data_IF_987960418174
#
_entry.id   IF_987960418174
#
_cell.length_a   1.000
_cell.length_b   1.000
_cell.length_c   1.000
_cell.angle_alpha   90.00
_cell.angle_beta   90.00
_cell.angle_gamma   90.00
#
_symmetry.space_group_name_H-M   'P 1'
#
loop_
_entity.id
_entity.type
_entity.pdbx_description
1 polymer ?
#
# COMPACT_ATOMS: atom_id res chain seq x y z
N UNK A 1 47.12 -36.98 51.90
CA UNK A 1 47.05 -35.87 51.55
C UNK A 1 46.66 -35.99 49.96
N UNK A 2 45.18 -35.68 49.97
CA UNK A 2 44.11 -35.86 48.51
C UNK A 2 44.39 -34.71 48.03
N UNK A 3 44.84 -34.16 46.74
CA UNK A 3 44.74 -33.18 45.81
C UNK A 3 43.89 -32.97 44.88
N UNK A 4 42.53 -32.42 45.40
CA UNK A 4 41.45 -32.14 44.51
C UNK A 4 41.83 -31.21 43.28
N UNK A 5 41.76 -31.85 41.93
CA UNK A 5 41.30 -31.06 40.61
C UNK A 5 39.97 -30.56 40.27
N UNK A 6 39.86 -29.21 40.81
CA UNK A 6 38.79 -28.95 40.28
C UNK A 6 39.06 -28.16 38.96
N UNK A 7 38.47 -28.59 38.12
CA UNK A 7 38.48 -28.58 36.46
C UNK A 7 36.88 -27.53 36.54
N UNK A 8 37.19 -26.00 36.45
CA UNK A 8 36.09 -25.65 35.93
C UNK A 8 35.57 -25.17 34.98
N UNK A 9 34.52 -25.96 34.27
CA UNK A 9 33.85 -26.05 33.06
C UNK A 9 33.16 -24.66 32.36
N UNK A 10 34.16 -23.81 31.65
CA UNK A 10 34.35 -22.47 31.45
C UNK A 10 32.92 -22.83 30.35
N UNK A 11 31.66 -22.62 30.50
CA UNK A 11 30.10 -22.65 29.81
C UNK A 11 30.15 -21.15 28.83
N UNK A 12 30.96 -21.40 27.85
CA UNK A 12 30.74 -20.71 26.53
C UNK A 12 29.70 -20.46 26.27
N UNK A 13 28.40 -19.52 26.63
CA UNK A 13 27.58 -18.90 25.58
C UNK A 13 27.83 -18.68 24.47
N UNK A 14 27.37 -19.05 23.66
CA UNK A 14 27.02 -18.40 22.31
C UNK A 14 26.10 -17.69 22.25
N UNK A 15 26.50 -16.53 22.15
CA UNK A 15 26.20 -15.45 21.95
C UNK A 15 25.39 -15.75 19.82
N UNK A 16 24.27 -16.14 19.93
CA UNK A 16 22.99 -16.32 18.63
C UNK A 16 22.99 -14.96 18.44
N UNK A 17 24.16 -14.52 17.71
CA UNK A 17 24.13 -13.26 16.66
C UNK A 17 22.41 -13.19 15.77
N UNK A 18 21.42 -12.74 16.69
CA UNK A 18 20.12 -12.81 15.58
C UNK A 18 20.28 -11.49 14.19
N UNK A 19 20.79 -12.61 13.44
CA UNK A 19 20.94 -11.70 12.07
C UNK A 19 19.21 -12.14 11.98
N UNK A 20 18.83 -10.50 11.31
CA UNK A 20 17.36 -10.43 10.92
C UNK A 20 17.32 -10.82 9.67
N UNK A 21 16.42 -11.80 9.68
CA UNK A 21 15.75 -12.27 8.23
C UNK A 21 15.86 -11.50 6.79
N UNK A 22 16.49 -11.51 6.02
CA UNK A 22 16.43 -10.52 4.95
C UNK A 22 14.80 -10.63 3.99
N UNK A 23 14.65 -10.03 3.36
CA UNK A 23 13.16 -9.62 3.19
C UNK A 23 13.46 -10.24 1.47
N UNK A 24 14.57 -10.57 0.33
CA UNK A 24 14.87 -10.94 -0.70
C UNK A 24 14.05 -11.98 -1.32
N UNK A 25 14.00 -13.44 -0.21
CA UNK A 25 12.96 -14.29 -0.91
C UNK A 25 12.04 -14.39 -0.68
N UNK A 26 11.49 -13.26 0.29
CA UNK A 26 9.40 -12.38 0.02
C UNK A 26 9.64 -11.56 -1.20
N UNK A 27 10.36 -10.87 -1.38
CA UNK A 27 10.42 -9.70 -2.17
C UNK A 27 10.37 -10.11 -3.58
N UNK A 28 10.76 -11.65 -3.97
CA UNK A 28 11.23 -12.34 -5.36
C UNK A 28 9.53 -13.13 -5.40
N UNK A 29 9.04 -13.05 -4.61
CA UNK A 29 7.57 -13.58 -4.62
C UNK A 29 6.50 -12.58 -5.37
N UNK A 30 6.64 -11.49 -5.29
CA UNK A 30 5.90 -10.35 -6.16
C UNK A 30 6.23 -10.68 -7.77
N UNK A 31 5.81 -10.84 -8.63
CA UNK A 31 5.85 -11.41 -9.81
C UNK A 31 5.33 -10.36 -10.88
N UNK A 32 5.67 -9.92 -11.48
CA UNK A 32 5.07 -9.37 -13.06
C UNK A 32 4.08 -9.74 -13.39
N UNK A 33 3.86 -11.59 -13.44
CA UNK A 33 3.17 -12.45 -14.38
C UNK A 33 1.47 -11.99 -13.32
N UNK A 34 1.67 -12.14 -11.63
CA UNK A 34 0.88 -12.25 -11.04
C UNK A 34 0.12 -10.92 -11.12
N UNK A 35 0.93 -10.09 -11.12
CA UNK A 35 0.25 -8.43 -10.69
C UNK A 35 -0.60 -8.17 -12.87
N UNK A 36 0.10 -9.06 -13.51
CA UNK A 36 -0.32 -8.91 -15.11
C UNK A 36 -2.19 -9.56 -14.72
N UNK A 37 -2.03 -10.69 -14.21
CA UNK A 37 -3.40 -11.57 -14.17
C UNK A 37 -4.24 -10.97 -13.36
N UNK A 38 -4.12 -10.53 -12.31
CA UNK A 38 -5.01 -9.85 -11.17
C UNK A 38 -5.75 -7.94 -11.91
N UNK A 39 -4.62 -7.33 -12.43
CA UNK A 39 -5.12 -6.66 -13.41
C UNK A 39 -5.80 -6.51 -14.50
N UNK A 40 -5.87 -7.77 -15.48
CA UNK A 40 -6.43 -7.65 -16.22
C UNK A 40 -8.06 -8.14 -15.70
N UNK A 41 -8.14 -8.69 -14.76
CA UNK A 41 -9.67 -8.95 -14.18
C UNK A 41 -9.41 -7.20 -13.65
N UNK A 42 -9.40 -6.47 -12.82
CA UNK A 42 -9.56 -5.47 -11.77
C UNK A 42 -9.97 -4.66 -13.03
N UNK A 43 -9.00 -3.92 -13.99
CA UNK A 43 -9.71 -3.30 -15.40
C UNK A 43 -9.95 -3.94 -16.22
N UNK A 44 -10.70 -5.20 -16.67
CA UNK A 44 -11.38 -5.36 -17.02
C UNK A 44 -12.96 -4.58 -17.68
N UNK A 45 -13.50 -5.19 -18.76
CA UNK A 45 -14.60 -4.17 -19.01
C UNK A 45 -15.78 -4.79 -18.37
N UNK A 46 -15.62 -6.45 -17.36
CA UNK A 46 -16.82 -6.83 -16.61
C UNK A 46 -17.00 -6.17 -15.75
N UNK A 47 -15.70 -5.22 -15.00
CA UNK A 47 -15.93 -4.33 -14.12
C UNK A 47 -16.23 -2.59 -14.46
N UNK A 48 -16.67 -2.54 -15.31
CA UNK A 48 -17.62 -1.30 -15.77
C UNK A 48 -16.38 0.02 -15.20
N UNK A 49 -15.56 -0.12 -15.10
CA UNK A 49 -14.84 0.95 -14.73
C UNK A 49 -15.11 1.45 -13.13
N UNK A 50 -15.32 0.81 -12.50
CA UNK A 50 -15.51 0.72 -11.28
C UNK A 50 -15.53 1.73 -10.72
N UNK A 51 -17.19 2.81 -11.18
CA UNK A 51 -17.56 3.56 -10.28
C UNK A 51 -18.45 3.60 -8.81
N UNK A 52 -17.63 4.61 -8.10
CA UNK A 52 -18.00 4.46 -6.67
C UNK A 52 -19.36 3.75 -6.29
N UNK A 53 -19.42 2.72 -5.94
CA UNK A 53 -20.29 2.39 -5.26
C UNK A 53 -21.38 0.95 -6.74
N UNK A 54 -21.01 1.78 -7.47
CA UNK A 54 -21.46 1.33 -8.91
C UNK A 54 -21.19 -0.62 -9.14
N UNK A 55 -22.27 -1.37 -9.72
CA UNK A 55 -22.28 -2.59 -9.45
C UNK A 55 -20.85 -3.39 -10.15
N UNK A 56 -20.29 -2.44 -10.90
CA UNK A 56 -18.32 -2.86 -11.63
C UNK A 56 -17.62 -2.80 -10.59
N UNK A 57 -18.00 -1.86 -9.50
CA UNK A 57 -16.51 -1.66 -8.52
C UNK A 57 -17.06 -3.08 -7.11
N UNK A 58 -18.38 -3.16 -7.10
CA UNK A 58 -18.60 -4.43 -6.29
C UNK A 58 -18.52 -5.66 -6.65
N UNK A 59 -18.28 -5.93 -8.03
CA UNK A 59 -17.68 -7.32 -8.56
C UNK A 59 -15.72 -7.47 -8.37
N UNK A 60 -15.14 -6.12 -8.38
CA UNK A 60 -13.77 -5.48 -8.15
C UNK A 60 -13.80 -5.84 -6.38
N UNK A 61 -14.32 -5.76 -5.42
CA UNK A 61 -14.13 -6.40 -4.25
C UNK A 61 -14.53 -7.23 -3.70
N UNK A 62 -15.55 -7.79 -4.51
CA UNK A 62 -15.65 -9.28 -4.06
C UNK A 62 -14.59 -10.33 -4.96
N UNK A 63 -13.51 -10.02 -5.81
CA UNK A 63 -12.64 -10.50 -6.59
C UNK A 63 -11.44 -10.15 -5.79
N UNK A 64 -11.58 -9.21 -5.16
CA UNK A 64 -9.99 -8.58 -4.54
C UNK A 64 -10.32 -9.31 -2.98
N UNK A 65 -11.47 -9.45 -2.30
CA UNK A 65 -11.50 -10.31 -1.11
C UNK A 65 -11.20 -12.05 -1.73
N UNK A 66 -11.51 -12.38 -2.55
CA UNK A 66 -11.60 -13.70 -2.92
C UNK A 66 -9.93 -13.97 -3.30
N UNK A 67 -9.33 -13.05 -3.75
CA UNK A 67 -7.61 -13.23 -3.40
C UNK A 67 -6.61 -12.98 -2.06
N UNK A 68 -7.72 -12.43 -1.20
CA UNK A 68 -7.05 -12.59 -0.02
C UNK A 68 -7.63 -14.11 0.86
N UNK A 69 -8.77 -14.70 0.77
CA UNK A 69 -9.22 -15.30 0.94
C UNK A 69 -8.30 -16.74 0.71
N UNK A 70 -7.85 -16.37 -1.03
CA UNK A 70 -6.90 -17.95 -1.20
C UNK A 70 -5.86 -17.86 -0.78
N UNK A 71 -5.17 -16.72 -0.27
CA UNK A 71 -3.96 -16.36 0.37
C UNK A 71 -3.73 -16.71 1.47
N UNK A 72 -5.23 -16.89 2.14
CA UNK A 72 -5.21 -17.27 3.63
C UNK A 72 -5.11 -15.70 4.54
N UNK A 73 -5.10 -14.75 3.92
CA UNK A 73 -5.22 -13.40 4.74
C UNK A 73 -6.83 -13.12 5.04
N UNK A 74 -6.76 -12.75 6.46
CA UNK A 74 -8.37 -12.53 6.95
C UNK A 74 -8.49 -10.85 7.67
N UNK A 75 -10.07 -10.63 7.71
CA UNK A 75 -10.18 -9.29 8.10
C UNK A 75 -9.86 -9.05 9.80
N UNK A 76 -9.69 -7.74 10.17
CA UNK A 76 -9.42 -7.38 11.23
C UNK A 76 -10.42 -8.02 12.40
N UNK A 77 -9.85 -8.34 13.94
CA UNK A 77 -10.87 -9.26 14.60
C UNK A 77 -11.55 -7.85 14.92
N UNK A 78 -12.54 -8.03 15.35
CA UNK A 78 -13.35 -6.98 15.95
C UNK A 78 -14.53 -6.31 14.15
N UNK A 79 -13.80 -6.65 12.96
CA UNK A 79 -14.82 -6.32 12.33
C UNK A 79 -15.87 -8.00 12.02
N UNK A 80 -16.99 -7.81 10.99
CA UNK A 80 -18.13 -8.55 10.80
C UNK A 80 -17.40 -9.27 9.75
N UNK A 81 -17.03 -8.75 8.30
CA UNK A 81 -16.25 -9.38 7.14
C UNK A 81 -15.18 -8.24 6.72
N UNK A 82 -14.93 -8.89 5.83
CA UNK A 82 -13.82 -7.65 4.75
C UNK A 82 -14.18 -6.81 4.22
N UNK A 83 -15.51 -5.93 4.67
CA UNK A 83 -16.08 -4.63 4.37
C UNK A 83 -16.48 -3.65 5.71
N UNK A 84 -15.65 -2.17 5.48
CA UNK A 84 -15.99 -0.91 6.16
C UNK A 84 -16.80 -0.60 5.32
N UNK A 85 -18.56 -0.41 5.20
CA UNK A 85 -18.90 0.21 4.75
C UNK A 85 -18.97 1.46 4.85
N UNK A 86 -19.38 2.67 3.41
CA UNK A 86 -18.79 4.01 3.69
C UNK A 86 -20.48 4.33 2.89
N UNK A 87 -21.29 4.99 4.34
CA UNK A 87 -23.03 5.22 3.74
C UNK A 87 -22.56 6.65 2.46
N UNK A 88 -23.54 6.38 1.51
CA UNK A 88 -23.44 7.86 0.52
C UNK A 88 -23.81 8.74 0.93
N UNK A 89 -24.86 8.94 2.38
CA UNK A 89 -24.88 10.35 2.96
C UNK A 89 -23.91 10.74 3.43
N UNK A 90 -22.38 10.20 3.93
CA UNK A 90 -21.17 10.78 4.11
C UNK A 90 -20.36 10.95 3.00
N UNK A 91 -20.78 10.37 1.91
CA UNK A 91 -19.97 10.82 0.83
C UNK A 91 -20.90 12.24 -0.19
N UNK A 92 -22.06 12.41 0.38
CA UNK A 92 -22.70 13.45 -0.37
C UNK A 92 -21.86 15.04 -0.18
N UNK A 93 -21.83 15.53 -1.12
CA UNK A 93 -21.24 17.17 -1.50
C UNK A 93 -22.22 17.67 -2.07
N UNK A 94 -22.25 19.14 -1.64
CA UNK A 94 -23.43 20.81 -2.51
C UNK A 94 -22.24 20.34 -3.75
N UNK A 95 -23.33 20.50 -4.71
CA UNK A 95 -22.82 20.41 -6.39
C UNK A 95 -21.70 19.13 -6.99
N UNK A 96 -21.54 18.06 -5.98
CA UNK A 96 -20.97 16.90 -6.45
C UNK A 96 -22.36 15.97 -7.09
N UNK A 97 -21.71 14.79 -7.61
CA UNK A 97 -22.46 13.56 -8.25
C UNK A 97 -23.01 12.68 -6.71
N UNK A 98 -23.97 12.56 -7.34
CA UNK A 98 -24.65 11.30 -5.49
C UNK A 98 -24.19 10.42 -6.32
N UNK A 99 -23.32 10.06 -5.52
CA UNK A 99 -23.05 8.36 -5.13
C UNK A 99 -23.95 7.51 -4.40
N UNK A 100 -23.45 6.29 -4.64
CA UNK A 100 -24.38 4.97 -4.26
C UNK A 100 -23.51 4.57 -3.09
N UNK A 101 -24.07 3.78 -2.27
CA UNK A 101 -23.44 3.13 -0.98
C UNK A 101 -22.21 2.51 -1.66
N UNK A 102 -21.10 2.51 -0.73
CA UNK A 102 -19.97 1.82 -1.35
C UNK A 102 -19.44 1.39 -0.38
N UNK A 103 -18.23 0.58 0.05
CA UNK A 103 -17.02 -0.20 0.73
C UNK A 103 -16.01 0.25 1.08
N UNK A 104 -14.87 0.20 1.76
CA UNK A 104 -13.35 0.21 1.90
C UNK A 104 -14.00 -1.41 2.19
N UNK A 105 -12.35 -1.69 1.99
CA UNK A 105 -11.62 -3.42 1.74
C UNK A 105 -10.76 -3.57 2.70
N UNK A 106 -10.44 -4.08 4.14
CA UNK A 106 -9.84 -4.25 5.03
C UNK A 106 -9.45 -5.61 5.37
N UNK A 107 -7.78 -5.80 4.31
CA UNK A 107 -7.44 -7.32 4.71
C UNK A 107 -5.82 -6.99 5.79
N UNK A 108 -6.18 -7.88 6.72
CA UNK A 108 -5.48 -8.02 7.77
C UNK A 108 -4.27 -9.05 7.92
N UNK A 109 -3.05 -8.70 8.53
CA UNK A 109 -1.98 -9.74 8.73
C UNK A 109 -1.66 -9.34 10.15
N UNK A 110 -2.04 -10.17 10.88
CA UNK A 110 -1.86 -10.09 12.71
C UNK A 110 -0.36 -10.28 12.64
N UNK A 111 -0.19 -8.77 13.59
CA UNK A 111 1.89 -8.98 14.02
C UNK A 111 2.03 -10.25 15.38
N UNK A 112 3.34 -10.50 15.31
CA UNK A 112 3.78 -11.53 15.89
C UNK A 112 3.85 -11.01 17.52
N UNK A 113 4.59 -9.81 17.48
CA UNK A 113 5.35 -9.38 18.58
C UNK A 113 4.22 -7.87 18.79
N UNK A 114 4.02 -7.18 18.33
CA UNK A 114 2.93 -5.87 18.31
C UNK A 114 1.96 -5.89 17.65
N UNK A 115 0.70 -6.89 18.08
CA UNK A 115 -0.35 -6.63 17.16
C UNK A 115 -1.12 -5.51 16.97
N UNK A 116 -0.96 -4.63 18.15
CA UNK A 116 -1.76 -3.50 18.57
C UNK A 116 -0.79 -2.35 17.54
N UNK A 117 0.38 -2.51 17.09
CA UNK A 117 1.10 -1.64 16.41
C UNK A 117 0.34 -1.93 14.56
N UNK A 118 -0.25 -0.83 14.09
CA UNK A 118 -1.07 -0.98 12.63
C UNK A 118 0.30 -0.08 11.70
N UNK A 119 0.42 -0.99 10.87
CA UNK A 119 1.44 -0.97 9.61
C UNK A 119 0.20 -0.65 8.67
N UNK A 120 -0.60 0.82 7.56
CA UNK A 120 -1.77 1.03 6.67
C UNK A 120 -0.39 0.49 5.64
N UNK A 121 -0.98 -0.47 4.27
CA UNK A 121 -0.34 -0.39 3.24
C UNK A 121 -1.99 0.28 2.26
N UNK A 122 -1.99 1.39 1.22
CA UNK A 122 -3.58 1.40 1.01
C UNK A 122 -3.20 2.04 -0.44
N UNK A 123 -4.37 1.99 -0.71
CA UNK A 123 -4.97 2.35 -2.59
C UNK A 123 -6.01 2.43 -3.00
N UNK A 124 -6.95 3.08 -3.81
CA UNK A 124 -7.99 2.82 -4.24
C UNK A 124 -8.28 2.37 -5.38
N UNK A 125 -9.56 1.53 -5.05
CA UNK A 125 -10.37 0.60 -6.01
C UNK A 125 -11.06 0.39 -6.68
N UNK A 126 -11.60 1.92 -6.79
CA UNK A 126 -12.59 2.35 -7.35
C UNK A 126 -11.99 3.59 -8.90
N UNK A 127 -12.50 3.87 -9.81
CA UNK A 127 -12.39 4.17 -10.98
C UNK A 127 -13.72 5.27 -11.02
N UNK A 128 -13.06 6.16 -12.14
CA UNK A 128 -14.22 7.00 -12.93
C UNK A 128 -15.42 6.44 -13.93
N UNK A 129 -15.76 5.11 -14.32
CA UNK A 129 -16.74 4.31 -14.15
C UNK A 129 -16.71 3.91 -16.29
N UNK A 130 -18.10 4.12 -16.36
CA UNK A 130 -18.14 4.51 -18.05
C UNK A 130 -18.86 5.85 -18.44
N UNK A 131 -18.52 6.16 -19.97
CA UNK A 131 -18.65 7.50 -20.48
C UNK A 131 -19.30 6.89 -21.64
N UNK A 132 -20.05 7.74 -21.98
CA UNK A 132 -20.81 7.06 -23.75
C UNK A 132 -20.48 5.59 -24.50
N UNK A 133 -20.89 4.59 -23.67
CA UNK A 133 -20.69 3.41 -23.14
C UNK A 133 -19.22 2.73 -23.96
N UNK A 134 -18.39 3.65 -23.49
CA UNK A 134 -17.02 3.12 -23.38
C UNK A 134 -16.69 3.05 -21.84
N UNK A 135 -16.30 1.56 -21.84
CA UNK A 135 -14.99 1.75 -20.22
C UNK A 135 -14.13 2.14 -20.09
N UNK A 136 -14.00 2.95 -18.99
CA UNK A 136 -12.82 3.90 -18.41
C UNK A 136 -12.02 2.66 -17.45
N UNK A 137 -10.97 2.07 -18.01
CA UNK A 137 -10.57 0.68 -17.40
C UNK A 137 -10.11 1.02 -16.14
N UNK A 138 -8.92 2.35 -16.14
CA UNK A 138 -8.34 2.42 -14.74
C UNK A 138 -7.12 1.71 -14.83
N UNK A 139 -6.49 1.15 -15.42
CA UNK A 139 -5.50 -0.01 -15.25
C UNK A 139 -4.36 0.84 -14.39
N UNK A 140 -4.12 1.50 -15.00
CA UNK A 140 -2.59 2.22 -14.13
C UNK A 140 -3.94 3.35 -12.85
N UNK A 141 -4.50 3.76 -13.06
CA UNK A 141 -5.70 4.42 -11.90
C UNK A 141 -6.84 3.98 -11.36
N UNK A 142 -6.69 3.15 -10.46
CA UNK A 142 -5.38 3.10 -9.69
C UNK A 142 -5.65 0.91 -9.50
N UNK A 143 -5.72 0.80 -10.83
CA UNK A 143 -6.00 -1.05 -10.64
C UNK A 143 -4.32 -1.34 -10.69
N UNK A 144 -2.97 -0.52 -10.46
CA UNK A 144 -1.66 -0.88 -10.58
C UNK A 144 -1.91 -0.91 -9.26
N UNK A 145 -1.97 0.26 -8.22
CA UNK A 145 -1.80 -0.04 -6.85
C UNK A 145 -2.28 -1.07 -6.18
N UNK A 146 -3.71 -0.92 -6.61
CA UNK A 146 -4.90 -1.92 -5.85
C UNK A 146 -4.39 -3.65 -6.48
N UNK A 147 -3.46 -4.12 -7.43
CA UNK A 147 -2.76 -4.90 -7.52
C UNK A 147 -1.75 -4.93 -6.70
N UNK A 148 -1.03 -4.42 -6.88
CA UNK A 148 0.27 -4.56 -5.93
C UNK A 148 -0.52 -4.66 -4.25
N UNK A 149 -1.16 -4.50 -3.95
CA UNK A 149 -1.79 -4.20 -2.52
C UNK A 149 -1.63 -6.34 -2.66
N UNK A 150 -2.15 -6.67 -3.20
CA UNK A 150 -2.21 -8.76 -3.56
C UNK A 150 -0.97 -9.26 -3.00
N UNK A 151 -0.27 -8.81 -4.38
CA UNK A 151 1.24 -9.24 -4.18
C UNK A 151 2.04 -9.41 -2.84
N UNK A 152 2.10 -7.84 -2.58
CA UNK A 152 2.85 -7.35 -1.30
C UNK A 152 2.03 -8.49 0.05
N UNK A 153 0.74 -8.48 0.11
CA UNK A 153 0.15 -9.49 1.06
C UNK A 153 0.32 -10.74 1.08
N UNK A 154 0.44 -11.60 -0.17
CA UNK A 154 0.89 -12.34 -0.42
C UNK A 154 2.42 -12.93 -0.18
N UNK A 155 3.39 -11.89 -0.45
CA UNK A 155 4.72 -12.32 0.14
C UNK A 155 4.57 -12.22 1.47
N UNK A 156 4.17 -10.93 2.17
CA UNK A 156 3.75 -11.32 3.61
C UNK A 156 3.57 -12.55 4.14
N UNK A 157 2.17 -13.25 3.51
CA UNK A 157 2.22 -14.49 4.00
C UNK A 157 2.98 -15.59 3.69
N UNK A 158 3.86 -15.77 2.99
CA UNK A 158 4.76 -16.27 2.64
C UNK A 158 5.72 -16.73 3.69
N UNK A 159 6.13 -15.34 3.94
CA UNK A 159 7.16 -15.01 5.46
C UNK A 159 6.36 -15.50 6.35
N UNK A 160 5.32 -15.71 6.92
CA UNK A 160 4.68 -16.09 7.61
C UNK A 160 4.45 -17.37 7.89
N UNK A 161 4.18 -17.80 6.19
CA UNK A 161 4.12 -19.41 6.72
C UNK A 161 5.50 -20.35 6.68
N UNK A 162 6.45 -19.55 6.28
CA UNK A 162 8.08 -19.85 7.11
C UNK A 162 8.06 -19.00 8.45
N UNK A 163 7.66 -18.95 9.15
CA UNK A 163 7.85 -18.55 10.67
C UNK A 163 8.71 -17.02 10.67
N UNK A 164 8.84 -16.28 9.10
CA UNK A 164 9.48 -15.00 9.57
C UNK A 164 8.21 -14.11 9.10
N UNK A 165 6.84 -13.92 9.86
CA UNK A 165 5.56 -12.80 9.28
C UNK A 165 6.17 -11.64 10.12
N UNK A 166 5.26 -10.92 9.81
CA UNK A 166 5.56 -9.50 10.49
C UNK A 166 5.14 -9.18 12.12
N UNK A 167 6.01 -8.01 12.64
CA UNK A 167 6.26 -8.53 13.77
C UNK A 167 4.96 -7.41 14.56
N UNK A 168 4.67 -6.39 13.58
CA UNK A 168 3.60 -5.06 13.87
C UNK A 168 2.59 -6.22 12.84
N UNK A 169 1.17 -5.46 12.75
CA UNK A 169 -0.02 -5.84 12.37
C UNK A 169 -0.19 -5.59 11.12
N UNK A 170 -0.27 -5.00 10.12
CA UNK A 170 -0.44 -5.05 8.22
C UNK A 170 -1.74 -4.96 8.49
N UNK A 171 -2.54 -3.93 7.57
CA UNK A 171 -3.77 -3.29 7.33
C UNK A 171 -3.80 -2.81 5.70
N UNK A 172 -3.58 -4.35 5.15
CA UNK A 172 -4.36 -3.34 3.44
C UNK A 172 -5.40 -2.97 3.28
N UNK A 173 -5.45 -1.18 3.22
CA UNK A 173 -6.88 -0.95 2.99
C UNK A 173 -6.86 -0.50 1.29
N UNK A 174 -7.84 -1.30 1.07
CA UNK A 174 -8.77 -0.80 -0.49
C UNK A 174 -9.74 0.10 -0.10
N UNK A 175 -9.23 1.66 -0.52
CA UNK A 175 -10.57 2.24 -0.23
C UNK A 175 -11.04 2.94 -1.44
N UNK A 176 -12.73 3.32 -1.04
CA UNK A 176 -13.52 3.77 -1.93
C UNK A 176 -13.90 5.16 -1.95
N UNK A 177 -13.99 5.96 -3.34
CA UNK A 177 -14.36 7.31 -3.71
C UNK A 177 -13.41 7.95 -3.30
N UNK A 178 -12.30 7.92 -3.67
CA UNK A 178 -10.98 8.69 -4.29
C UNK A 178 -11.20 9.53 -5.40
N UNK A 179 -11.76 9.12 -5.96
CA UNK A 179 -12.09 9.96 -7.53
C UNK A 179 -13.15 11.06 -7.41
N UNK A 180 -13.89 10.79 -6.26
CA UNK A 180 -14.45 11.89 -5.83
C UNK A 180 -14.74 12.48 -4.56
N UNK A 181 -13.12 12.55 -4.24
CA UNK A 181 -12.65 13.34 -2.75
C UNK A 181 -12.13 12.21 -1.77
N UNK A 182 -11.37 11.66 -1.87
CA UNK A 182 -10.69 10.72 -0.77
C UNK A 182 -11.81 10.27 -0.10
N UNK A 183 -12.92 9.70 -0.08
CA UNK A 183 -13.99 9.63 0.62
C UNK A 183 -13.71 8.27 1.44
N UNK A 184 -13.60 7.46 0.97
CA UNK A 184 -13.23 5.87 1.80
C UNK A 184 -12.11 5.88 2.49
N UNK A 185 -10.64 6.21 2.28
CA UNK A 185 -9.73 6.97 3.46
C UNK A 185 -10.35 7.92 4.76
N UNK A 186 -11.10 9.16 4.12
CA UNK A 186 -11.72 10.20 4.92
C UNK A 186 -12.59 9.41 5.87
N UNK A 187 -13.08 8.29 5.57
CA UNK A 187 -14.54 7.27 6.34
C UNK A 187 -13.19 6.85 7.09
N UNK A 188 -12.26 5.74 6.72
CA UNK A 188 -11.73 5.11 7.57
C UNK A 188 -10.79 5.96 8.79
N UNK A 189 -10.34 7.11 8.57
CA UNK A 189 -9.31 7.72 9.47
C UNK A 189 -10.54 8.93 10.45
N UNK A 190 -11.84 8.91 10.29
CA UNK A 190 -12.70 9.70 10.81
C UNK A 190 -13.55 8.20 11.88
N UNK A 191 -13.37 7.02 11.42
CA UNK A 191 -14.04 5.96 11.96
C UNK A 191 -13.25 4.97 11.86
N UNK A 192 -12.29 4.96 12.56
CA UNK A 192 -11.30 3.53 12.53
C UNK A 192 -11.68 2.34 13.50
N UNK A 193 -11.30 1.27 12.79
CA UNK A 193 -11.33 0.07 13.69
C UNK A 193 -10.40 0.39 14.72
N UNK A 194 -9.40 0.71 14.57
CA UNK A 194 -8.25 0.41 15.57
C UNK A 194 -7.92 2.27 16.04
N UNK A 195 -7.49 2.47 17.37
CA UNK A 195 -7.37 3.83 17.56
C UNK A 195 -6.00 4.32 16.70
N UNK A 196 -6.49 5.60 15.86
CA UNK A 196 -5.75 6.41 14.96
C UNK A 196 -3.98 6.25 15.41
N UNK A 197 -4.08 6.70 16.80
CA UNK A 197 -2.73 6.44 17.48
C UNK A 197 -1.85 5.33 17.55
N UNK A 198 -2.51 3.84 17.17
CA UNK A 198 -1.87 3.05 16.62
C UNK A 198 -1.56 2.65 15.20
N UNK A 199 -1.47 3.39 14.73
CA UNK A 199 -1.04 3.62 13.30
C UNK A 199 0.57 3.80 13.40
N UNK A 200 1.02 2.99 12.86
CA UNK A 200 2.62 3.33 13.19
C UNK A 200 3.07 4.25 11.64
N UNK A 201 2.77 4.17 9.98
CA UNK A 201 2.54 4.49 8.97
C UNK A 201 1.66 4.00 7.95
N UNK A 202 1.39 5.11 7.11
CA UNK A 202 0.63 4.85 5.94
C UNK A 202 1.64 4.58 4.57
N UNK A 203 1.15 3.50 3.86
CA UNK A 203 2.22 3.27 2.53
C UNK A 203 1.11 3.38 1.47
N UNK A 204 0.52 4.51 0.94
CA UNK A 204 -0.22 4.85 -0.20
C UNK A 204 0.95 4.81 -1.72
N UNK A 205 -0.13 3.54 -2.69
CA UNK A 205 0.16 3.38 -3.42
C UNK A 205 -1.19 3.91 -4.49
N UNK A 206 -0.74 4.59 -5.87
CA UNK A 206 -1.69 5.03 -6.47
C UNK A 206 -1.12 5.73 -8.00
N UNK A 207 -1.52 4.64 -9.12
CA UNK A 207 -0.87 4.91 -10.20
C UNK A 207 0.91 4.24 -10.50
N UNK A 208 1.28 3.29 -10.05
CA UNK A 208 2.63 2.86 -10.38
C UNK A 208 3.56 1.99 -10.90
N UNK A 209 1.93 1.14 -12.33
CA UNK A 209 2.41 0.65 -13.45
C UNK A 209 2.80 1.58 -14.68
N UNK A 210 2.67 2.86 -14.73
CA UNK A 210 3.22 3.29 -15.89
C UNK A 210 4.14 4.20 -15.83
N UNK A 211 5.05 5.52 -16.84
CA UNK A 211 5.32 6.27 -16.71
C UNK A 211 4.89 8.13 -17.25
N UNK A 212 5.29 8.88 -16.70
CA UNK A 212 4.92 10.22 -16.87
C UNK A 212 5.78 10.48 -18.26
N UNK A 213 5.57 11.56 -18.58
CA UNK A 213 6.48 12.48 -19.88
C UNK A 213 7.62 13.01 -19.96
N UNK A 214 7.59 13.22 -18.66
CA UNK A 214 9.44 13.80 -17.90
C UNK A 214 9.96 12.81 -17.62
N UNK A 215 9.75 11.26 -17.55
CA UNK A 215 10.82 10.17 -17.61
C UNK A 215 10.31 9.18 -19.31
N UNK A 216 9.87 9.79 -19.90
CA UNK A 216 9.21 8.95 -21.44
C UNK A 216 10.87 8.08 -21.96
N UNK A 217 12.24 8.71 -21.19
CA UNK A 217 13.62 7.88 -21.87
C UNK A 217 14.40 6.66 -20.38
N UNK A 218 13.84 7.08 -19.38
CA UNK A 218 14.09 6.47 -17.96
C UNK A 218 12.59 5.98 -17.36
N UNK A 219 12.33 4.16 -17.11
CA UNK A 219 11.01 4.01 -16.66
C UNK A 219 11.59 4.12 -15.33
N UNK A 220 12.93 3.25 -14.52
CA UNK A 220 13.64 3.26 -13.39
C UNK A 220 12.67 4.08 -12.45
N UNK A 221 12.22 4.94 -12.37
CA UNK A 221 11.92 5.71 -11.39
C UNK A 221 10.61 5.56 -10.64
N UNK A 222 10.54 6.64 -9.36
CA UNK A 222 9.39 6.46 -8.64
C UNK A 222 9.17 7.85 -7.77
N UNK A 223 7.80 8.47 -7.84
CA UNK A 223 7.77 9.79 -6.94
C UNK A 223 7.50 9.12 -5.84
N UNK A 224 8.14 9.57 -4.71
CA UNK A 224 8.06 9.59 -3.50
C UNK A 224 8.05 10.91 -2.43
N UNK A 225 6.48 10.81 -2.15
CA UNK A 225 5.77 12.08 -1.89
C UNK A 225 5.32 11.87 -0.49
N UNK A 226 5.59 13.08 0.08
CA UNK A 226 5.08 12.62 1.72
C UNK A 226 6.35 12.46 2.75
N UNK A 227 7.49 12.07 2.16
CA UNK A 227 8.18 11.13 2.72
C UNK A 227 9.14 11.33 3.93
N UNK A 228 9.22 12.96 4.00
CA UNK A 228 9.85 13.62 5.43
C UNK A 228 9.34 14.88 5.79
N UNK A 229 7.54 14.69 5.25
CA UNK A 229 6.50 15.93 5.91
C UNK A 229 6.52 15.64 6.90
N UNK A 230 6.11 14.45 7.96
CA UNK A 230 6.16 14.14 9.47
C UNK A 230 7.26 13.55 10.05
N UNK A 231 8.32 12.78 9.41
CA UNK A 231 9.11 11.97 9.68
C UNK A 231 10.38 11.83 9.02
N UNK A 232 11.21 12.40 9.25
CA UNK A 232 12.54 12.24 8.74
C UNK A 232 13.42 11.23 8.65
N UNK A 233 12.71 9.93 9.84
CA UNK A 233 12.81 8.70 9.76
C UNK A 233 12.46 7.49 8.56
N UNK A 234 10.95 7.58 8.52
CA UNK A 234 10.80 7.42 7.43
C UNK A 234 11.15 7.50 6.57
N UNK A 235 11.63 8.88 5.45
CA UNK A 235 12.10 8.99 4.51
C UNK A 235 13.78 7.94 4.41
N UNK A 236 14.13 7.98 5.37
CA UNK A 236 15.68 7.12 5.50
C UNK A 236 15.69 5.73 5.47
N UNK A 237 14.21 5.09 5.96
CA UNK A 237 14.05 3.94 5.91
C UNK A 237 13.19 3.78 4.25
N UNK A 238 12.71 4.72 4.07
CA UNK A 238 12.39 4.68 2.40
C UNK A 238 13.82 4.39 1.26
N UNK A 239 14.44 5.36 1.56
CA UNK A 239 15.93 5.62 0.93
C UNK A 239 16.88 4.31 0.73
N UNK A 240 17.12 3.84 2.09
CA UNK A 240 17.90 2.73 2.70
C UNK A 240 16.91 1.48 2.23
N UNK A 241 15.91 1.10 2.26
CA UNK A 241 15.52 0.16 1.07
C UNK A 241 15.37 0.46 -0.05
N UNK A 242 15.63 1.29 -0.69
CA UNK A 242 15.87 1.49 -2.27
C UNK A 242 17.10 1.29 -2.43
N UNK A 243 17.65 1.74 -1.84
CA UNK A 243 19.27 1.29 -2.29
C UNK A 243 19.78 -0.07 -1.95
N UNK A 244 19.44 -0.91 -1.11
CA UNK A 244 19.82 -2.10 -0.60
C UNK A 244 19.16 -2.89 -1.99
N UNK A 245 17.96 -2.99 -2.00
CA UNK A 245 16.83 -3.92 -3.26
C UNK A 245 16.90 -3.42 -4.01
N UNK A 246 16.23 -2.12 -4.65
CA UNK A 246 15.30 -2.42 -5.92
C UNK A 246 15.97 -1.29 -6.59
N UNK A 247 17.21 0.09 -6.11
CA UNK A 247 17.76 0.97 -6.71
C UNK A 247 16.63 1.64 -7.56
N UNK A 248 15.40 2.13 -7.94
CA UNK A 248 15.12 2.92 -8.54
C UNK A 248 15.72 4.49 -8.29
N UNK A 249 15.31 5.37 -9.01
CA UNK A 249 15.61 6.98 -8.72
C UNK A 249 14.35 7.14 -7.72
N UNK A 250 14.86 8.12 -7.08
CA UNK A 250 13.59 8.42 -6.23
C UNK A 250 13.62 9.43 -6.71
N UNK A 251 12.14 10.28 -6.71
CA UNK A 251 11.80 11.64 -7.50
C UNK A 251 11.30 12.03 -6.49
N UNK A 252 11.75 13.73 -5.95
CA UNK A 252 11.40 13.90 -4.64
C UNK A 252 10.59 15.19 -5.55
N UNK A 253 10.28 15.53 -6.68
CA UNK A 253 9.62 16.84 -7.44
C UNK A 253 8.40 16.66 -7.05
N UNK A 254 7.13 16.07 -7.07
CA UNK A 254 6.28 16.45 -6.26
C UNK A 254 5.94 16.20 -4.29
N UNK A 255 6.76 16.15 -3.84
CA UNK A 255 7.26 16.12 -2.62
C UNK A 255 7.87 17.29 -2.27
N UNK A 256 8.02 18.59 -3.05
CA UNK A 256 8.16 20.14 -2.79
C UNK A 256 7.26 20.50 -2.59
N UNK A 257 7.35 21.70 -1.19
CA UNK A 257 6.05 22.23 -0.90
C UNK A 257 5.58 23.40 -1.98
N UNK A 258 6.19 23.73 -2.62
CA UNK A 258 6.47 25.06 -3.70
C UNK A 258 6.17 24.43 -5.09
N UNK A 259 5.37 22.95 -4.99
CA UNK A 259 5.31 22.61 -6.19
C UNK A 259 3.89 22.98 -6.79
N UNK A 260 3.51 23.72 -7.88
CA UNK A 260 2.36 24.07 -8.19
C UNK A 260 1.15 22.71 -8.52
N UNK A 261 1.66 22.01 -8.65
CA UNK A 261 0.48 20.76 -8.65
C UNK A 261 0.19 20.09 -7.88
N UNK A 262 0.61 20.70 -6.79
CA UNK A 262 0.27 20.05 -5.45
C UNK A 262 -0.31 18.88 -4.88
N UNK A 263 0.63 18.01 -5.41
CA UNK A 263 0.20 16.52 -5.45
C UNK A 263 0.17 15.97 -4.41
N UNK A 264 1.09 16.56 -3.16
CA UNK A 264 0.64 15.71 -2.14
C UNK A 264 -0.56 16.02 -1.06
N UNK A 265 -1.67 16.60 -1.32
CA UNK A 265 -2.72 17.01 -1.57
C UNK A 265 -3.85 15.96 -2.02
N UNK A 266 -3.38 15.31 -3.06
CA UNK A 266 -4.35 14.85 -4.45
C UNK A 266 -4.18 13.46 -4.05
N UNK A 267 -4.18 12.81 -3.24
CA UNK A 267 -4.43 10.89 -2.66
C UNK A 267 -4.72 10.99 -1.23
N UNK A 268 -4.97 9.40 -1.11
CA UNK A 268 -5.85 9.25 0.17
C UNK A 268 -4.64 9.03 1.08
N UNK A 269 -3.59 8.79 1.02
CA UNK A 269 -2.45 9.23 2.05
C UNK A 269 -2.58 10.49 3.11
N UNK A 270 -3.03 11.65 2.13
CA UNK A 270 -3.38 12.95 3.07
C UNK A 270 -4.67 12.74 3.99
N UNK A 271 -5.27 11.86 4.18
CA UNK A 271 -6.38 11.82 4.89
C UNK A 271 -5.55 10.91 6.41
N UNK A 272 -4.33 10.60 6.39
CA UNK A 272 -3.47 9.42 7.05
C UNK A 272 -2.38 11.04 7.85
N UNK A 273 -2.19 11.45 6.78
CA UNK A 273 -1.26 12.75 6.99
C UNK A 273 -1.59 13.56 7.89
N UNK A 274 -2.87 14.21 7.48
CA UNK A 274 -3.64 15.26 8.00
C UNK A 274 -3.90 15.27 9.48
N UNK A 275 -4.14 13.71 9.90
CA UNK A 275 -4.33 13.40 11.27
C UNK A 275 -2.94 13.10 11.87
N UNK A 276 -2.00 13.28 11.72
CA UNK A 276 -0.61 13.46 11.92
C UNK A 276 0.17 12.10 11.89
N UNK A 277 -0.45 10.90 10.70
CA UNK A 277 0.25 9.60 10.70
C UNK A 277 1.20 9.77 9.52
N UNK A 278 2.39 9.19 9.33
CA UNK A 278 3.66 9.37 8.92
C UNK A 278 3.25 8.71 7.24
N UNK A 279 3.37 8.97 6.55
CA UNK A 279 2.43 9.03 5.10
C UNK A 279 3.34 8.75 3.82
N UNK A 280 3.95 7.95 3.14
CA UNK A 280 4.17 7.51 2.32
C UNK A 280 3.24 7.47 0.37
N UNK A 281 3.59 8.64 -0.18
CA UNK A 281 2.74 8.21 -1.41
C UNK A 281 3.52 7.68 -2.72
N UNK A 282 3.53 6.47 -3.21
CA UNK A 282 4.06 6.18 -4.17
C UNK A 282 3.63 6.68 -5.40
N UNK A 283 4.08 7.35 -6.18
CA UNK A 283 2.96 7.88 -7.23
C UNK A 283 4.42 7.69 -8.57
N UNK A 284 4.18 7.13 -10.09
CA UNK A 284 4.53 7.62 -11.41
C UNK A 284 4.29 8.56 -11.93
N UNK A 285 3.38 9.39 -11.43
CA UNK A 285 2.98 11.00 -12.53
C UNK A 285 1.69 10.75 -13.42
N UNK A 286 0.92 11.16 -13.89
CA UNK A 286 0.44 11.34 -15.12
C UNK A 286 0.67 11.03 -16.35
N UNK A 287 -0.33 10.48 -16.95
CA UNK A 287 0.57 9.75 -18.38
C UNK A 287 -0.74 10.24 -19.60
N UNK A 288 -0.55 10.33 -20.97
CA UNK A 288 -1.53 10.17 -21.72
C UNK A 288 -3.20 9.47 -21.68
N UNK A 289 -2.86 8.78 -21.25
CA UNK A 289 -4.13 7.63 -20.90
C UNK A 289 -4.77 8.32 -19.52
N UNK A 290 -4.58 8.85 -18.75
CA UNK A 290 -5.12 9.13 -17.54
C UNK A 290 -6.61 10.15 -17.54
N UNK A 291 -7.61 9.42 -16.58
CA UNK A 291 -8.55 9.23 -16.70
C UNK A 291 -9.41 8.84 -17.99
N UNK A 292 -8.98 8.58 -18.66
CA UNK A 292 -9.45 8.14 -20.65
C UNK A 292 -10.07 6.72 -20.52
N UNK A 293 -10.51 6.44 -21.53
CA UNK A 293 -11.06 5.12 -21.83
C UNK A 293 -10.04 4.62 -22.28
N UNK A 294 -8.79 4.75 -22.86
CA UNK A 294 -7.12 4.03 -23.08
C UNK A 294 -6.35 3.85 -22.17
N UNK A 295 -6.97 3.65 -21.30
CA UNK A 295 -6.02 3.58 -19.42
C UNK A 295 -6.48 1.88 -19.69
N UNK A 296 -5.74 0.98 -20.43
CA UNK A 296 -5.65 -0.21 -20.28
C UNK A 296 -4.67 -0.75 -20.07
N UNK A 297 -4.93 -2.46 -19.59
CA UNK A 297 -4.16 -3.24 -18.89
C UNK A 297 -2.38 -3.74 -19.48
N UNK A 298 -2.84 -3.58 -21.02
CA UNK A 298 -2.03 -3.89 -21.97
C UNK A 298 -1.05 -3.34 -21.95
N UNK A 299 -1.11 -2.02 -21.74
CA UNK A 299 -0.28 -0.55 -21.39
C UNK A 299 1.16 -0.34 -20.12
N UNK A 300 0.38 -1.27 -19.42
CA UNK A 300 1.72 -1.44 -18.05
C UNK A 300 2.92 -2.03 -18.23
N UNK A 301 3.90 -1.55 -17.55
CA UNK A 301 5.43 -1.73 -17.40
C UNK A 301 5.10 -2.45 -16.81
N UNK A 302 4.84 -3.83 -16.69
CA UNK A 302 4.70 -4.70 -15.68
C UNK A 302 6.20 -5.31 -15.03
N UNK A 303 7.09 -4.99 -15.64
CA UNK A 303 8.25 -5.50 -14.88
C UNK A 303 8.70 -4.47 -13.83
N UNK A 304 8.51 -2.90 -14.53
CA UNK A 304 8.73 -1.76 -13.45
C UNK A 304 7.60 -1.69 -12.56
N UNK A 305 6.21 -2.08 -12.55
CA UNK A 305 5.08 -2.45 -11.58
C UNK A 305 6.01 -3.55 -10.49
N UNK A 306 6.08 -4.56 -10.90
CA UNK A 306 6.91 -5.14 -10.06
C UNK A 306 7.90 -4.86 -9.57
N UNK A 307 8.83 -4.21 -9.81
CA UNK A 307 10.17 -3.45 -8.90
C UNK A 307 9.55 -2.24 -8.37
N UNK A 308 8.72 -1.24 -8.77
CA UNK A 308 7.83 -0.56 -7.80
C UNK A 308 7.34 -0.77 -6.73
N UNK A 309 6.67 -2.28 -6.69
CA UNK A 309 5.90 -2.94 -5.61
C UNK A 309 6.40 -3.85 -4.69
N UNK A 310 7.66 -4.29 -4.92
CA UNK A 310 9.09 -4.90 -4.54
C UNK A 310 9.67 -3.58 -3.20
N UNK A 311 9.86 -2.63 -3.92
CA UNK A 311 10.37 -1.35 -3.28
C UNK A 311 9.21 -1.19 -2.08
N UNK A 312 7.72 -0.53 -1.94
CA UNK A 312 6.90 -0.77 -1.15
C UNK A 312 6.98 -2.09 -0.19
N UNK A 313 7.25 -3.48 -0.73
CA UNK A 313 7.33 -4.45 -0.03
C UNK A 313 8.47 -4.49 1.37
N UNK A 314 9.58 -4.39 0.79
CA UNK A 314 10.85 -3.69 1.41
C UNK A 314 10.96 -3.05 2.83
N UNK A 315 10.55 -1.54 1.99
CA UNK A 315 10.25 -0.18 2.96
C UNK A 315 8.51 -1.02 4.25
N UNK A 316 7.76 -1.65 3.90
CA UNK A 316 6.82 -2.53 4.67
C UNK A 316 7.49 -3.24 5.37
N UNK A 317 8.37 -4.02 4.75
CA UNK A 317 9.26 -5.58 5.86
C UNK A 317 9.90 -4.65 6.75
N UNK A 318 10.77 -3.24 6.69
CA UNK A 318 11.52 -2.41 7.35
C UNK A 318 10.74 -2.07 8.41
N UNK A 319 9.28 -1.34 8.24
CA UNK A 319 8.71 -0.35 9.37
C UNK A 319 7.71 -1.80 10.02
N UNK A 320 7.68 -2.92 9.52
CA UNK A 320 6.64 -4.21 10.03
C UNK A 320 7.46 -4.90 11.45
N UNK A 321 8.75 -4.83 10.98
CA UNK A 321 9.88 -5.71 11.78
C UNK A 321 10.82 -5.17 12.49
N UNK A 322 11.08 -3.94 12.78
CA UNK A 322 11.98 -2.79 13.29
C UNK A 322 11.63 -2.80 14.54
N UNK A 323 12.41 -2.62 15.69
CA UNK A 323 12.27 -2.16 16.86
C UNK A 323 11.24 -0.95 17.43
N UNK A 324 11.77 -0.07 16.75
CA UNK A 324 11.11 1.44 17.04
C UNK A 324 9.89 1.80 15.96
N UNK A 325 9.09 2.63 16.07
CA UNK A 325 7.99 3.04 15.26
C UNK A 325 8.97 4.37 14.30
N UNK A 326 8.43 4.54 13.50
CA UNK A 326 8.85 5.71 13.03
C UNK A 326 8.83 6.99 13.48
N UNK A 327 9.74 7.89 13.91
CA UNK A 327 9.28 9.18 15.01
C UNK A 327 8.91 10.15 13.88
N UNK A 328 8.04 10.98 14.87
CA UNK A 328 7.39 11.91 14.58
C UNK A 328 7.89 13.41 14.65
N UNK A 329 8.97 13.59 14.14
CA UNK A 329 9.67 15.01 14.48
C UNK A 329 9.72 16.18 13.29
N UNK A 330 8.67 16.37 12.83
CA UNK A 330 8.13 17.30 12.17
C UNK A 330 6.64 17.59 11.98
N UNK A 331 6.03 18.77 11.47
CA UNK A 331 4.16 18.78 11.79
C UNK A 331 3.71 18.80 10.37
N UNK A 332 4.13 18.21 9.36
CA UNK A 332 3.70 17.80 8.10
C UNK A 332 3.01 18.64 7.27
N UNK A 333 2.75 20.18 7.85
CA UNK A 333 3.00 21.68 7.12
C UNK A 333 3.67 21.90 6.38
#
# INVERSE_FOLDING_TARGET
MKKMFVSGFMLSLFLVSCSSVKPTKYMEAISASDLKTNLYVIAGDEMEGRNTGEPGQKKAGKYLISQYEKIGVSYPKGATDFYQKVPAAFMSRAFSPKLNDSENIWAFIEGSEKPDEILVISAHYDHVGMKNGQVYNGADDDGSGTVALLEIAKAFMLAKKDGHGPKRSILFLHVTGEEHGLHGSRYYVEHPLFPLKNTIADLNIDMIGRRDDKHKDNGNYVYLIGSDRLSTDLHKISENANKEYTKLELDYKYNDRNDPERIYYRSDHYNFAKNGIPSLFYFNGVHEDYHKATDTPDKIEYDLLQKRAQLVFVTAWELANRKERPVIDRDGK
#
